data_IF_323081945918
#
_entry.id   IF_323081945918
#
_cell.length_a   1.000
_cell.length_b   1.000
_cell.length_c   1.000
_cell.angle_alpha   90.00
_cell.angle_beta   90.00
_cell.angle_gamma   90.00
#
_symmetry.space_group_name_H-M   'P 1'
#
loop_
_entity.id
_entity.type
_entity.pdbx_description
1 polymer ?
#
# COMPACT_ATOMS: atom_id res chain seq x y z
N UNK A 1 8.73 -17.96 -22.55
CA UNK A 1 9.12 -16.69 -21.74
C UNK A 1 9.26 -15.37 -22.94
N UNK A 2 8.37 -14.75 -22.61
CA UNK A 2 7.98 -13.36 -23.73
C UNK A 2 9.79 -12.31 -23.49
N UNK A 3 10.39 -11.77 -24.70
CA UNK A 3 11.32 -10.76 -24.54
C UNK A 3 10.65 -9.32 -25.08
N UNK A 4 10.67 -8.56 -24.49
CA UNK A 4 10.37 -7.07 -24.35
C UNK A 4 10.87 -6.05 -25.36
N UNK A 5 11.89 -6.16 -26.64
CA UNK A 5 11.96 -5.33 -27.59
C UNK A 5 11.67 -3.67 -27.53
N UNK A 6 12.42 -2.72 -26.75
CA UNK A 6 11.94 -1.16 -26.34
C UNK A 6 12.60 -0.72 -27.30
N UNK A 7 11.86 0.03 -27.65
CA UNK A 7 12.51 1.49 -28.84
C UNK A 7 11.82 2.28 -27.94
N UNK A 8 12.56 3.67 -28.50
CA UNK A 8 12.40 5.24 -28.59
C UNK A 8 12.08 5.64 -29.94
N UNK A 9 10.70 5.76 -30.55
CA UNK A 9 10.51 5.88 -31.90
C UNK A 9 11.00 4.97 -32.92
N UNK A 10 12.09 5.27 -33.48
CA UNK A 10 12.55 4.34 -34.55
C UNK A 10 13.61 3.64 -34.27
N UNK A 11 14.14 3.88 -32.68
CA UNK A 11 15.37 3.44 -32.46
C UNK A 11 15.31 2.56 -31.52
N UNK A 12 15.97 1.21 -31.94
CA UNK A 12 15.68 0.55 -30.74
C UNK A 12 16.79 0.50 -29.97
N UNK A 13 16.68 0.67 -28.76
CA UNK A 13 16.95 0.48 -27.25
C UNK A 13 18.16 0.06 -26.37
N UNK A 14 16.84 -1.45 -26.20
CA UNK A 14 17.34 -2.57 -25.87
C UNK A 14 16.29 -3.46 -25.24
N UNK A 15 16.68 -4.47 -24.34
CA UNK A 15 15.40 -5.70 -24.82
C UNK A 15 15.36 -6.17 -23.02
N UNK A 16 14.28 -6.27 -22.73
CA UNK A 16 14.14 -7.06 -21.21
C UNK A 16 13.64 -8.10 -21.64
N UNK A 17 13.73 -9.03 -20.45
CA UNK A 17 13.37 -10.59 -20.67
C UNK A 17 12.30 -10.29 -19.18
N UNK A 18 11.17 -11.34 -19.26
CA UNK A 18 10.33 -11.52 -18.53
C UNK A 18 11.15 -12.02 -17.00
N UNK A 19 11.68 -13.29 -17.11
CA UNK A 19 12.64 -13.40 -16.13
C UNK A 19 13.36 -12.68 -15.20
N UNK A 20 14.01 -11.27 -16.07
CA UNK A 20 14.79 -9.87 -15.62
C UNK A 20 13.91 -9.37 -14.64
N UNK A 21 12.67 -9.22 -15.40
CA UNK A 21 11.31 -8.14 -14.71
C UNK A 21 11.31 -8.98 -13.17
N UNK A 22 10.61 -10.40 -13.34
CA UNK A 22 10.56 -11.14 -12.23
C UNK A 22 11.76 -10.79 -10.77
N UNK A 23 13.13 -10.96 -11.56
CA UNK A 23 14.31 -10.61 -10.69
C UNK A 23 13.99 -9.29 -10.24
N UNK A 24 13.91 -8.78 -11.21
CA UNK A 24 14.24 -6.72 -10.57
C UNK A 24 13.23 -6.74 -9.36
N UNK A 25 11.54 -7.33 -9.51
CA UNK A 25 10.47 -7.27 -8.61
C UNK A 25 10.58 -8.20 -7.61
N UNK A 26 11.99 -9.21 -7.12
CA UNK A 26 12.37 -9.78 -5.88
C UNK A 26 12.27 -11.32 -5.91
N UNK A 27 12.69 -11.96 -7.04
CA UNK A 27 12.30 -13.05 -7.70
C UNK A 27 10.79 -13.77 -7.37
N UNK A 28 11.54 -15.43 -7.57
CA UNK A 28 10.09 -16.14 -7.28
C UNK A 28 9.43 -15.79 -6.07
N UNK A 29 10.08 -16.20 -4.80
CA UNK A 29 9.96 -15.57 -3.46
C UNK A 29 8.68 -14.30 -3.45
N UNK A 30 9.18 -13.36 -4.33
CA UNK A 30 7.87 -12.63 -4.67
C UNK A 30 6.79 -12.46 -5.33
N UNK A 31 7.00 -13.63 -6.57
CA UNK A 31 5.85 -13.68 -6.99
C UNK A 31 4.87 -14.90 -6.40
N UNK A 32 5.23 -15.27 -5.39
CA UNK A 32 4.34 -16.38 -4.41
C UNK A 32 3.45 -14.82 -3.80
N UNK A 33 3.65 -13.33 -3.22
CA UNK A 33 2.84 -12.62 -3.24
C UNK A 33 1.68 -12.19 -4.17
N UNK A 34 0.40 -11.78 -3.58
CA UNK A 34 -0.54 -11.76 -4.62
C UNK A 34 -0.28 -10.36 -5.38
N UNK A 35 -0.01 -9.16 -4.23
CA UNK A 35 0.21 -8.02 -4.78
C UNK A 35 1.43 -7.67 -6.11
N UNK A 36 2.15 -8.73 -5.63
CA UNK A 36 4.01 -8.59 -6.45
C UNK A 36 3.19 -9.41 -7.93
N UNK A 37 2.75 -10.21 -7.60
CA UNK A 37 1.90 -11.13 -8.71
C UNK A 37 0.93 -10.58 -10.10
N UNK A 38 -0.03 -9.62 -9.32
CA UNK A 38 -1.01 -8.68 -10.07
C UNK A 38 0.12 -7.64 -10.42
N UNK A 39 0.71 -6.93 -10.42
CA UNK A 39 1.82 -5.53 -10.54
C UNK A 39 2.47 -6.34 -11.81
N UNK A 40 3.25 -7.90 -11.93
CA UNK A 40 3.72 -8.28 -12.85
C UNK A 40 2.76 -8.71 -13.86
N UNK A 41 1.80 -9.39 -13.67
CA UNK A 41 0.72 -9.44 -14.49
C UNK A 41 -0.04 -8.51 -15.25
N UNK A 42 -0.23 -7.54 -14.48
CA UNK A 42 -0.24 -6.17 -14.94
C UNK A 42 0.23 -5.32 -15.68
N UNK A 43 1.91 -5.13 -15.49
CA UNK A 43 3.16 -4.66 -16.29
C UNK A 43 2.92 -5.52 -17.95
N UNK A 44 2.91 -6.99 -17.84
CA UNK A 44 2.55 -7.71 -19.25
C UNK A 44 1.45 -7.37 -20.13
N UNK A 45 0.68 -7.19 -19.23
CA UNK A 45 -0.52 -7.11 -20.12
C UNK A 45 -1.22 -5.68 -20.66
N UNK A 46 -0.14 -4.89 -19.75
CA UNK A 46 -0.39 -3.26 -19.97
C UNK A 46 0.86 -2.87 -21.22
N UNK A 47 2.03 -3.67 -21.26
CA UNK A 47 3.38 -3.86 -22.45
C UNK A 47 2.61 -4.00 -23.61
N UNK A 48 2.27 -5.63 -23.06
CA UNK A 48 1.13 -6.23 -24.17
C UNK A 48 -0.09 -5.24 -25.14
N UNK A 49 -0.72 -4.37 -24.96
CA UNK A 49 -2.04 -4.29 -24.87
C UNK A 49 -1.70 -2.63 -26.11
N UNK A 50 -0.43 -2.39 -25.87
CA UNK A 50 0.26 -1.15 -26.81
C UNK A 50 1.65 -1.47 -27.73
N UNK A 51 1.78 -2.41 -27.93
CA UNK A 51 3.03 -2.98 -28.57
C UNK A 51 2.61 -4.31 -29.57
N UNK A 52 3.46 -4.64 -30.25
CA UNK A 52 3.23 -6.10 -31.47
C UNK A 52 3.72 -6.77 -30.59
N UNK A 53 3.29 -8.19 -30.78
CA UNK A 53 3.54 -9.59 -30.17
C UNK A 53 3.45 -10.25 -31.28
N UNK A 54 4.55 -11.14 -31.19
CA UNK A 54 5.10 -11.95 -33.14
C UNK A 54 6.14 -12.65 -32.48
N UNK A 55 6.12 -14.10 -32.29
CA UNK A 55 7.01 -14.90 -32.11
C UNK A 55 7.64 -15.02 -30.89
N UNK A 56 7.01 -14.59 -29.62
CA UNK A 56 7.15 -14.72 -28.20
C UNK A 56 8.18 -13.49 -27.99
N UNK A 57 8.24 -12.25 -29.01
CA UNK A 57 8.75 -11.19 -28.83
C UNK A 57 7.67 -10.38 -29.20
N UNK A 58 7.66 -9.19 -27.50
CA UNK A 58 6.99 -7.60 -27.44
C UNK A 58 7.73 -6.64 -28.60
N UNK A 59 7.18 -6.25 -29.28
CA UNK A 59 7.96 -5.48 -29.42
C UNK A 59 7.44 -3.78 -29.11
N UNK A 60 7.66 -3.22 -28.28
CA UNK A 60 7.29 -2.28 -27.22
C UNK A 60 8.01 -0.42 -27.50
N UNK A 61 7.06 0.93 -28.14
CA UNK A 61 7.97 1.93 -28.39
C UNK A 61 7.35 2.60 -27.01
N UNK A 62 8.71 3.08 -26.62
CA UNK A 62 8.43 4.13 -24.77
C UNK A 62 7.37 5.03 -25.40
N UNK A 63 7.53 5.79 -26.43
CA UNK A 63 6.72 7.06 -26.93
C UNK A 63 5.15 6.86 -26.95
N UNK A 64 4.74 5.14 -27.22
CA UNK A 64 3.60 4.42 -27.73
C UNK A 64 2.72 4.06 -25.70
N UNK A 65 3.88 3.76 -24.92
CA UNK A 65 3.61 3.24 -23.59
C UNK A 65 3.04 4.41 -22.71
N UNK A 66 3.96 5.95 -23.43
CA UNK A 66 3.69 6.78 -22.59
C UNK A 66 2.30 7.97 -22.74
N UNK A 67 1.75 7.70 -23.74
CA UNK A 67 0.72 8.16 -24.41
C UNK A 67 -0.28 7.89 -23.55
N UNK A 68 -1.63 8.82 -23.47
CA UNK A 68 -2.83 8.50 -22.36
C UNK A 68 -2.34 9.41 -21.05
N UNK A 69 -3.72 9.37 -20.25
CA UNK A 69 -3.76 10.14 -18.56
C UNK A 69 -2.28 9.50 -17.97
N UNK A 70 -1.66 10.73 -17.32
CA UNK A 70 -0.83 10.01 -16.14
C UNK A 70 -1.24 10.10 -15.19
N UNK A 71 -2.44 10.08 -14.90
CA UNK A 71 -3.17 9.52 -13.14
C UNK A 71 -3.50 7.92 -13.13
N UNK A 72 -3.43 7.49 -14.20
CA UNK A 72 -3.47 5.97 -14.17
C UNK A 72 -2.78 4.92 -13.36
N UNK A 73 -3.37 4.84 -12.33
CA UNK A 73 -2.64 3.67 -11.18
C UNK A 73 -1.83 2.58 -11.59
N UNK A 74 -2.16 2.03 -13.05
CA UNK A 74 -2.02 0.82 -13.84
C UNK A 74 -0.92 0.81 -14.23
N UNK A 75 -1.09 1.88 -15.19
CA UNK A 75 0.07 2.38 -16.31
C UNK A 75 0.96 3.22 -15.53
N UNK A 76 1.09 3.72 -14.49
CA UNK A 76 1.95 4.20 -13.44
C UNK A 76 2.59 3.52 -13.05
N UNK A 77 2.05 2.47 -12.72
CA UNK A 77 2.75 1.48 -11.83
C UNK A 77 3.50 0.24 -12.79
N UNK A 78 3.03 -0.08 -13.76
CA UNK A 78 3.59 -0.83 -14.85
C UNK A 78 5.34 -0.05 -15.25
N UNK A 79 4.73 1.06 -15.55
CA UNK A 79 5.81 2.21 -16.46
C UNK A 79 7.33 1.90 -15.29
N UNK A 80 6.65 2.34 -13.85
CA UNK A 80 7.53 1.96 -12.91
C UNK A 80 8.29 0.58 -12.51
N UNK A 81 7.90 -0.24 -12.98
CA UNK A 81 8.91 -1.79 -13.06
C UNK A 81 9.40 -1.64 -13.94
N UNK A 82 8.96 -1.41 -15.08
CA UNK A 82 9.78 -1.22 -16.30
C UNK A 82 10.69 -0.54 -16.53
N UNK A 83 10.61 0.83 -15.69
CA UNK A 83 11.85 1.70 -15.88
C UNK A 83 12.54 0.93 -15.18
N UNK A 84 12.30 0.20 -14.01
CA UNK A 84 13.17 -0.28 -12.93
C UNK A 84 14.29 -1.15 -13.55
N UNK A 85 13.84 -2.43 -14.24
CA UNK A 85 14.34 -3.25 -15.19
C UNK A 85 15.40 -2.34 -16.27
N UNK A 86 14.93 -1.55 -16.83
CA UNK A 86 15.71 -0.74 -17.69
C UNK A 86 16.65 0.20 -16.93
N UNK A 87 16.72 0.53 -16.07
CA UNK A 87 17.42 1.01 -15.21
C UNK A 87 18.70 -0.17 -14.70
N UNK A 88 17.74 -0.82 -14.16
CA UNK A 88 19.19 -1.96 -14.30
C UNK A 88 20.27 -2.59 -15.08
N UNK A 89 19.48 -2.21 -16.24
CA UNK A 89 20.15 -3.01 -17.60
C UNK A 89 20.63 -1.68 -18.32
N UNK A 90 20.92 -0.81 -17.55
CA UNK A 90 21.73 1.03 -18.28
C UNK A 90 20.78 1.09 -19.85
N UNK A 91 19.43 0.55 -20.27
CA UNK A 91 18.46 1.04 -21.19
C UNK A 91 18.01 2.29 -21.31
N UNK A 92 17.72 2.97 -19.75
CA UNK A 92 17.32 4.05 -19.24
C UNK A 92 18.01 5.18 -20.32
N UNK A 93 19.29 5.22 -20.19
CA UNK A 93 20.19 6.03 -20.81
C UNK A 93 20.07 6.29 -22.05
N UNK A 94 19.67 5.47 -22.84
CA UNK A 94 19.39 5.51 -24.44
C UNK A 94 18.04 6.01 -24.63
N UNK A 95 17.59 6.75 -23.76
CA UNK A 95 16.28 7.27 -24.01
C UNK A 95 16.69 8.97 -24.43
N UNK A 96 15.53 9.25 -25.24
CA UNK A 96 15.68 10.38 -25.99
C UNK A 96 15.46 11.63 -24.40
N UNK A 97 15.68 12.97 -24.74
CA UNK A 97 15.78 13.56 -23.42
C UNK A 97 13.64 14.03 -23.69
N UNK A 98 12.94 13.61 -24.55
CA UNK A 98 11.66 13.82 -24.27
C UNK A 98 11.30 12.63 -23.76
N UNK A 99 11.58 11.60 -23.87
CA UNK A 99 10.86 10.36 -23.47
C UNK A 99 11.51 10.84 -22.07
N UNK A 100 12.62 10.52 -21.52
CA UNK A 100 12.93 10.76 -20.36
C UNK A 100 12.13 11.99 -18.81
N UNK A 101 11.91 12.97 -20.01
CA UNK A 101 11.13 14.34 -19.38
C UNK A 101 9.58 13.81 -19.22
N UNK A 102 8.85 12.82 -19.94
CA UNK A 102 7.73 12.25 -19.74
C UNK A 102 7.81 10.75 -18.83
N UNK A 103 8.73 10.44 -19.00
CA UNK A 103 8.30 9.15 -17.83
C UNK A 103 8.95 9.44 -16.56
N UNK A 104 9.96 10.17 -16.02
CA UNK A 104 10.77 10.65 -14.99
C UNK A 104 9.54 11.14 -13.77
N UNK A 105 8.49 12.04 -14.14
CA UNK A 105 7.39 12.11 -13.12
C UNK A 105 6.53 11.63 -12.92
N UNK A 106 6.08 10.16 -13.84
CA UNK A 106 5.66 8.99 -13.31
C UNK A 106 6.05 8.21 -12.37
N UNK A 107 7.23 8.12 -12.53
CA UNK A 107 8.58 7.19 -11.63
C UNK A 107 8.21 7.62 -10.53
N UNK A 108 8.01 8.90 -10.62
CA UNK A 108 8.88 10.29 -8.71
C UNK A 108 7.04 10.01 -8.24
N UNK A 109 5.86 9.74 -8.76
CA UNK A 109 4.51 10.16 -7.97
C UNK A 109 4.48 9.03 -7.77
N UNK A 110 4.87 7.35 -8.27
CA UNK A 110 5.16 6.02 -7.69
C UNK A 110 5.64 5.91 -6.13
N UNK A 111 7.46 6.73 -6.53
CA UNK A 111 7.92 6.80 -5.57
C UNK A 111 7.45 7.49 -3.92
N UNK A 112 6.77 8.55 -4.34
CA UNK A 112 6.37 9.37 -3.28
C UNK A 112 4.74 8.61 -2.62
N UNK A 113 4.16 8.42 -3.85
CA UNK A 113 3.03 7.69 -3.07
C UNK A 113 3.58 5.84 -2.13
N UNK A 114 4.79 5.09 -2.63
CA UNK A 114 5.29 4.18 -1.90
C UNK A 114 6.00 5.14 -0.61
N UNK A 115 6.42 6.29 -0.33
CA UNK A 115 7.34 6.54 0.79
C UNK A 115 5.85 6.58 1.76
N UNK A 116 5.10 7.91 1.24
CA UNK A 116 3.90 8.21 2.10
C UNK A 116 3.05 7.05 2.59
N UNK A 117 2.73 6.20 2.06
CA UNK A 117 1.88 4.72 2.11
C UNK A 117 3.05 4.15 3.44
N UNK A 118 4.21 4.06 2.97
CA UNK A 118 5.25 3.87 4.44
C UNK A 118 5.62 4.47 5.65
N UNK A 119 5.55 5.94 5.22
CA UNK A 119 5.22 6.86 6.57
C UNK A 119 3.97 6.34 7.11
N UNK A 120 2.59 6.56 6.29
CA UNK A 120 1.88 6.30 7.10
C UNK A 120 1.35 4.48 7.75
N UNK A 121 1.69 3.73 7.05
CA UNK A 121 1.75 2.89 8.16
C UNK A 121 2.38 2.40 9.13
N UNK A 122 3.75 3.32 9.24
CA UNK A 122 4.86 3.53 10.19
C UNK A 122 4.07 4.26 11.15
N UNK A 123 3.32 5.17 11.48
CA UNK A 123 2.48 6.10 12.16
C UNK A 123 1.35 5.21 12.57
N UNK A 124 0.49 3.94 11.58
CA UNK A 124 -0.42 3.56 11.66
C UNK A 124 0.46 2.42 12.64
N UNK A 125 1.03 1.96 12.71
CA UNK A 125 1.38 0.52 13.60
C UNK A 125 2.02 1.32 14.56
N UNK A 126 2.51 2.20 14.92
CA UNK A 126 3.00 3.10 16.04
C UNK A 126 1.38 3.66 16.85
N UNK A 127 0.25 3.88 16.41
CA UNK A 127 -0.74 4.18 17.21
C UNK A 127 -1.72 2.71 17.65
N UNK A 128 -0.75 2.03 16.69
CA UNK A 128 -1.74 0.77 17.46
C UNK A 128 -1.01 -0.18 18.31
N UNK A 129 0.60 0.30 18.66
CA UNK A 129 1.36 0.16 19.46
C UNK A 129 1.21 0.92 20.89
N UNK A 130 0.82 2.15 20.78
CA UNK A 130 0.16 3.22 21.80
C UNK A 130 -1.44 2.68 21.80
N UNK A 131 -2.12 2.05 21.73
CA UNK A 131 -3.48 1.37 21.69
C UNK A 131 -3.41 0.16 22.62
N UNK A 132 -2.60 -0.40 22.05
CA UNK A 132 -2.75 -1.89 22.57
C UNK A 132 -2.37 -2.23 24.14
N UNK A 133 -0.66 -0.90 24.17
CA UNK A 133 -0.54 -0.64 25.48
C UNK A 133 -1.06 -0.10 26.24
N UNK A 134 -2.14 0.97 25.94
CA UNK A 134 -2.69 1.55 26.69
C UNK A 134 -3.77 0.95 26.89
N UNK A 135 -4.07 0.27 26.56
CA UNK A 135 -5.76 -0.81 26.70
C UNK A 135 -5.02 -1.85 27.58
N UNK A 136 -3.79 -2.55 27.71
CA UNK A 136 -3.02 -3.65 28.59
C UNK A 136 -2.94 -2.74 29.85
N UNK A 137 -2.44 -1.40 30.09
CA UNK A 137 -1.90 -0.93 31.16
C UNK A 137 -3.44 -0.45 31.51
N UNK A 138 -4.36 -0.08 31.33
CA UNK A 138 -5.91 0.55 31.92
C UNK A 138 -6.45 -1.08 32.30
N UNK A 139 -6.43 -2.04 31.54
CA UNK A 139 -7.34 -3.11 31.89
C UNK A 139 -6.66 -3.89 33.00
N UNK A 140 -5.13 -3.83 33.38
CA UNK A 140 -4.27 -4.31 34.44
C UNK A 140 -4.55 -3.44 35.54
N UNK A 141 -4.62 -1.80 35.65
CA UNK A 141 -4.92 -1.20 36.76
C UNK A 141 -5.89 -1.30 37.34
N UNK A 142 -7.14 -1.46 35.95
CA UNK A 142 -8.58 -1.34 36.82
C UNK A 142 -8.79 -2.98 37.63
N UNK A 143 -8.28 -4.05 37.45
CA UNK A 143 -8.59 -5.34 37.67
C UNK A 143 -7.79 -5.27 39.23
N UNK A 144 -6.46 -4.43 39.24
CA UNK A 144 -5.73 -3.85 40.79
C UNK A 144 -6.63 -2.93 41.81
N UNK A 145 -7.80 -2.63 41.35
CA UNK A 145 -8.67 -1.30 41.40
C UNK A 145 -7.66 -0.14 41.76
N UNK A 146 -6.54 0.17 41.36
CA UNK A 146 -5.36 1.46 40.78
C UNK A 146 -6.31 2.09 40.17
N UNK A 147 -7.46 2.02 39.11
CA UNK A 147 -7.82 3.14 38.30
C UNK A 147 -9.40 2.46 37.95
N UNK A 148 -10.09 3.58 37.47
CA UNK A 148 -11.64 3.52 37.63
C UNK A 148 -11.74 3.24 36.18
N UNK A 149 -13.50 3.05 35.93
CA UNK A 149 -13.13 2.59 34.46
C UNK A 149 -13.77 4.28 33.25
N UNK A 150 -14.20 5.20 34.34
CA UNK A 150 -13.91 6.81 34.36
C UNK A 150 -12.81 7.12 33.31
N UNK A 151 -11.80 6.80 34.10
CA UNK A 151 -10.33 7.34 33.85
C UNK A 151 -9.37 6.83 32.83
N UNK A 152 -9.92 5.53 32.79
CA UNK A 152 -9.35 4.18 31.56
C UNK A 152 -10.21 4.85 30.52
N UNK A 153 -11.37 4.92 30.08
CA UNK A 153 -12.23 5.54 29.50
C UNK A 153 -11.58 6.96 28.53
N UNK A 154 -10.93 7.62 29.44
CA UNK A 154 -10.47 9.14 29.41
C UNK A 154 -9.80 8.78 28.58
N UNK A 155 -8.76 7.91 29.13
CA UNK A 155 -6.98 7.95 28.67
C UNK A 155 -7.31 7.19 27.22
N UNK A 156 -7.90 5.91 27.16
CA UNK A 156 -8.09 4.90 25.46
C UNK A 156 -9.11 5.89 24.95
N UNK A 157 -9.74 7.25 24.92
CA UNK A 157 -10.53 8.15 23.74
C UNK A 157 -8.96 8.67 23.34
N UNK A 158 -8.18 9.02 24.06
CA UNK A 158 -7.16 9.54 23.05
C UNK A 158 -6.28 9.20 22.54
N UNK A 159 -6.25 7.32 22.71
CA UNK A 159 -5.13 6.52 22.01
C UNK A 159 -6.17 5.73 20.60
N UNK A 160 -7.42 5.80 20.55
CA UNK A 160 -8.35 5.41 19.82
C UNK A 160 -8.15 5.20 18.52
N UNK A 161 -7.61 3.96 18.11
CA UNK A 161 -6.67 3.74 16.42
C UNK A 161 -8.83 4.89 15.14
N UNK A 162 -7.74 5.11 14.23
CA UNK A 162 -9.05 5.79 13.16
C UNK A 162 -9.83 4.97 12.98
N UNK A 163 -11.05 5.01 12.48
CA UNK A 163 -12.42 3.94 11.74
C UNK A 163 -11.45 3.56 10.46
N UNK A 164 -10.56 4.14 9.82
CA UNK A 164 -10.43 3.26 9.07
C UNK A 164 -9.14 2.46 9.02
N UNK A 165 -8.33 2.74 10.02
CA UNK A 165 -7.30 1.99 10.85
C UNK A 165 -7.65 0.38 11.44
N UNK A 166 -9.00 0.61 11.97
CA UNK A 166 -9.76 -0.90 13.03
C UNK A 166 -10.70 -1.14 12.05
N UNK A 167 -10.76 -0.77 10.85
CA UNK A 167 -11.33 -1.62 9.81
C UNK A 167 -10.52 -2.46 8.82
N UNK A 168 -9.09 -2.10 8.58
CA UNK A 168 -8.26 -2.09 8.07
C UNK A 168 -7.56 -3.59 8.32
N UNK A 169 -7.17 -3.08 10.01
CA UNK A 169 -7.02 -4.44 11.18
C UNK A 169 -8.30 -5.48 11.23
N UNK A 170 -8.68 -5.59 11.41
CA UNK A 170 -10.65 -6.00 12.00
C UNK A 170 -9.95 -7.29 10.78
N UNK A 171 -9.95 -6.82 9.10
CA UNK A 171 -9.74 -7.60 8.05
C UNK A 171 -8.57 -8.31 7.86
N UNK A 172 -7.59 -7.79 8.59
CA UNK A 172 -6.44 -8.85 8.50
C UNK A 172 -5.64 -9.50 9.41
N UNK A 173 -6.31 -8.93 10.55
CA UNK A 173 -6.04 -9.23 11.68
C UNK A 173 -7.29 -9.21 13.07
N UNK A 174 -8.05 -9.90 12.85
CA UNK A 174 -9.69 -9.99 13.35
C UNK A 174 -9.38 -10.05 14.91
N UNK A 175 -8.37 -10.58 15.60
CA UNK A 175 -7.89 -10.67 17.02
C UNK A 175 -8.34 -9.11 17.53
N UNK A 176 -8.16 -7.99 16.98
CA UNK A 176 -8.42 -6.24 17.47
C UNK A 176 -9.90 -6.36 17.81
N UNK A 177 -10.72 -6.77 16.94
CA UNK A 177 -11.53 -6.82 17.67
C UNK A 177 -12.35 -7.00 19.04
N UNK A 178 -12.01 -8.28 19.32
CA UNK A 178 -11.99 -8.52 20.69
C UNK A 178 -11.58 -7.64 21.64
N UNK A 179 -10.32 -6.62 21.25
CA UNK A 179 -9.62 -5.65 22.34
C UNK A 179 -10.55 -4.44 22.02
N UNK A 180 -10.89 -4.51 20.76
CA UNK A 180 -11.97 -3.11 20.81
C UNK A 180 -13.61 -3.11 21.49
N UNK A 181 -14.01 -4.39 21.62
CA UNK A 181 -14.82 -4.75 22.22
C UNK A 181 -14.96 -4.96 24.24
N UNK A 182 -13.35 -5.22 24.28
CA UNK A 182 -13.03 -4.67 25.93
C UNK A 182 -12.52 -3.41 26.01
N UNK A 183 -12.80 -2.50 25.14
CA UNK A 183 -12.73 -0.62 25.02
C UNK A 183 -14.08 -0.50 24.97
N UNK A 184 -14.84 -0.84 24.23
CA UNK A 184 -16.48 -0.47 24.31
C UNK A 184 -16.88 -1.44 25.94
N UNK A 185 -16.38 -2.13 26.38
CA UNK A 185 -17.07 -2.60 27.82
C UNK A 185 -16.66 -1.24 28.95
N UNK A 186 -15.31 -1.08 28.60
CA UNK A 186 -15.09 -0.05 29.51
C UNK A 186 -15.83 1.50 29.59
N UNK A 187 -16.12 1.79 28.25
CA UNK A 187 -16.54 2.79 27.72
C UNK A 187 -18.27 2.74 28.28
N UNK A 188 -19.03 1.54 28.15
CA UNK A 188 -20.27 1.24 28.98
C UNK A 188 -19.93 1.44 30.13
N UNK A 189 -19.27 1.03 31.00
CA UNK A 189 -18.96 1.25 32.59
C UNK A 189 -18.76 2.45 32.82
N UNK A 190 -18.37 3.23 32.15
CA UNK A 190 -17.64 4.60 32.11
C UNK A 190 -18.86 5.23 33.12
N UNK A 191 -19.28 6.24 33.91
CA UNK A 191 -20.33 7.04 34.32
C UNK A 191 -20.40 8.29 33.57
N UNK A 192 -18.97 8.83 33.50
CA UNK A 192 -18.83 10.51 32.77
C UNK A 192 -19.58 10.42 31.12
N UNK A 193 -20.68 11.45 31.09
CA UNK A 193 -21.66 10.88 30.37
C UNK A 193 -20.89 11.83 28.95
N UNK A 194 -19.64 12.68 29.00
CA UNK A 194 -19.36 13.30 27.47
C UNK A 194 -18.26 11.97 27.24
N UNK A 195 -17.38 11.58 28.16
CA UNK A 195 -16.46 10.60 27.39
C UNK A 195 -17.46 9.20 27.27
N UNK A 196 -18.75 9.16 27.51
CA UNK A 196 -19.49 7.80 27.30
C UNK A 196 -19.61 7.95 26.22
N UNK A 197 -20.71 9.53 25.56
CA UNK A 197 -20.69 9.90 24.46
C UNK A 197 -20.01 9.82 23.43
N UNK A 198 -18.61 10.16 23.55
CA UNK A 198 -17.73 10.27 22.30
C UNK A 198 -17.05 8.91 22.42
N UNK A 199 -16.88 7.76 23.14
CA UNK A 199 -16.69 5.95 22.97
C UNK A 199 -17.80 5.42 22.06
N UNK A 200 -19.07 5.74 22.35
CA UNK A 200 -20.68 5.41 21.53
C UNK A 200 -20.26 6.26 20.18
N UNK A 201 -20.01 7.26 20.08
CA UNK A 201 -19.75 7.67 18.77
C UNK A 201 -18.85 6.80 18.04
N UNK A 202 -18.02 7.29 18.46
CA UNK A 202 -16.73 5.87 17.95
C UNK A 202 -17.08 4.71 17.48
N UNK A 203 -17.82 3.67 18.31
CA UNK A 203 -18.23 2.63 18.04
C UNK A 203 -18.94 2.44 16.98
N UNK A 204 -20.46 3.45 17.60
CA UNK A 204 -21.79 3.23 16.19
C UNK A 204 -20.90 3.76 14.74
N UNK A 205 -19.59 3.97 14.33
CA UNK A 205 -19.09 4.29 13.18
C UNK A 205 -18.02 3.29 12.14
N UNK A 206 -18.04 2.05 13.76
CA UNK A 206 -17.39 0.49 13.52
C UNK A 206 -18.39 -0.03 14.19
N UNK A 207 -19.42 0.04 14.03
CA UNK A 207 -20.24 -1.76 14.60
C UNK A 207 -20.46 -2.43 13.77
N UNK A 208 -19.83 -2.38 12.46
CA UNK A 208 -20.23 -3.50 11.33
C UNK A 208 -18.88 -4.36 11.42
N UNK A 209 -17.96 -4.11 12.09
CA UNK A 209 -16.77 -5.09 12.05
C UNK A 209 -16.85 -5.34 13.59
N UNK A 210 -17.41 -5.35 14.85
CA UNK A 210 -17.62 -5.39 15.76
C UNK A 210 -19.34 -6.79 15.95
#
# INVERSE_FOLDING_TARGET
>A
MAVIRIYDGKSFIGEVTEEQIIVTMGGEAAMANEHMKKDFEGLMAFVRSRSSEGNGVITADMRELLKGNGLDAAKTTSLFWLAAVMGQKKILNKLSPVTVMKLLPLIAAKTKVAELNKKSMGNDLERLLEFSRAYTECTKKIAAGEMTADTAAERLLTVLPSERLARSEAKERPQIIGVLKGVRDIGNACADPETKEKMSEYFDKIKDIL
#
